data_IF_446899895217
#
_entry.id   IF_446899895217
#
_cell.length_a   1.000
_cell.length_b   1.000
_cell.length_c   1.000
_cell.angle_alpha   90.00
_cell.angle_beta   90.00
_cell.angle_gamma   90.00
#
_symmetry.space_group_name_H-M   'P 1'
#
loop_
_entity.id
_entity.type
_entity.pdbx_description
1 polymer ?
#
# COMPACT_ATOMS: atom_id res chain seq x y z
N UNK A 1 -22.01 -34.05 22.11
CA UNK A 1 -21.00 -32.81 21.60
C UNK A 1 -22.04 -31.90 20.89
N UNK A 2 -21.54 -30.34 21.39
CA UNK A 2 -22.06 -29.53 20.70
C UNK A 2 -22.79 -29.57 19.12
N UNK A 3 -23.52 -29.94 18.15
CA UNK A 3 -23.37 -29.52 17.18
C UNK A 3 -22.18 -28.22 16.63
N UNK A 4 -21.18 -28.75 16.08
CA UNK A 4 -20.38 -27.74 15.16
C UNK A 4 -20.80 -27.45 14.11
N UNK A 5 -21.77 -25.99 14.28
CA UNK A 5 -22.49 -25.42 13.08
C UNK A 5 -20.86 -24.79 12.18
N UNK A 6 -20.89 -25.03 10.87
CA UNK A 6 -19.51 -24.65 9.73
C UNK A 6 -20.04 -23.12 9.45
N UNK A 7 -19.58 -21.76 9.98
CA UNK A 7 -20.01 -20.92 10.02
C UNK A 7 -18.92 -20.40 8.31
N UNK A 8 -18.06 -20.90 8.73
CA UNK A 8 -16.82 -20.07 7.34
C UNK A 8 -16.24 -21.42 6.46
N UNK A 9 -15.65 -20.99 5.75
CA UNK A 9 -15.12 -22.24 4.72
C UNK A 9 -13.39 -21.64 4.65
N UNK A 10 -13.07 -20.09 5.10
CA UNK A 10 -11.67 -19.46 4.74
C UNK A 10 -11.75 -18.55 5.86
N UNK A 11 -11.05 -18.67 6.73
CA UNK A 11 -10.48 -17.50 7.72
C UNK A 11 -9.76 -16.06 7.59
N UNK A 12 -9.73 -15.31 7.49
CA UNK A 12 -8.77 -14.34 7.47
C UNK A 12 -8.32 -13.29 8.76
N UNK A 13 -7.12 -13.76 8.98
CA UNK A 13 -6.60 -12.80 9.86
C UNK A 13 -6.13 -11.70 9.83
N UNK A 14 -6.47 -10.41 10.10
CA UNK A 14 -5.78 -8.99 9.71
C UNK A 14 -6.46 -8.65 8.76
N UNK A 15 -7.18 -7.46 8.88
CA UNK A 15 -7.83 -6.66 7.94
C UNK A 15 -7.45 -5.97 6.67
N UNK A 16 -5.84 -6.08 6.80
CA UNK A 16 -4.85 -5.01 6.05
C UNK A 16 -5.18 -5.67 4.31
N UNK A 17 -4.84 -4.80 3.51
CA UNK A 17 -4.46 -5.00 2.13
C UNK A 17 -4.60 -6.31 1.40
N UNK A 18 -3.35 -7.39 1.88
CA UNK A 18 -3.24 -8.69 2.01
C UNK A 18 -4.23 -9.96 2.10
N UNK A 19 -4.86 -9.10 3.61
CA UNK A 19 -5.96 -9.80 4.11
C UNK A 19 -7.41 -9.84 3.35
N UNK A 20 -7.99 -8.43 2.65
CA UNK A 20 -9.02 -8.13 2.40
C UNK A 20 -8.83 -8.14 1.16
N UNK A 21 -7.61 -8.79 0.53
CA UNK A 21 -8.03 -8.99 -0.99
C UNK A 21 -7.75 -10.43 -0.77
N UNK A 22 -6.96 -11.30 -0.19
CA UNK A 22 -7.16 -12.63 0.00
C UNK A 22 -8.82 -12.73 0.40
N UNK A 23 -9.76 -12.00 1.19
CA UNK A 23 -10.94 -12.34 1.39
C UNK A 23 -11.61 -12.54 0.40
N UNK A 24 -11.82 -11.16 -0.26
CA UNK A 24 -12.35 -10.74 -1.67
C UNK A 24 -12.27 -11.79 -2.94
N UNK A 25 -10.94 -12.58 -3.11
CA UNK A 25 -10.28 -13.66 -4.02
C UNK A 25 -11.29 -14.88 -3.56
N UNK A 26 -11.23 -15.05 -2.25
CA UNK A 26 -11.91 -16.53 -1.80
C UNK A 26 -12.96 -16.37 -1.93
N UNK A 27 -13.92 -15.65 -1.93
CA UNK A 27 -15.07 -15.18 -1.73
C UNK A 27 -15.63 -14.99 -3.43
N UNK A 28 -15.39 -14.05 -4.15
CA UNK A 28 -15.57 -13.78 -5.45
C UNK A 28 -15.15 -14.95 -6.42
N UNK A 29 -13.49 -15.15 -6.67
CA UNK A 29 -13.39 -16.81 -7.50
C UNK A 29 -13.74 -17.97 -7.09
N UNK A 30 -14.39 -18.45 -5.71
CA UNK A 30 -14.23 -19.51 -5.46
C UNK A 30 -15.30 -19.58 -4.78
N UNK A 31 -16.52 -18.83 -4.49
CA UNK A 31 -17.56 -18.59 -3.96
C UNK A 31 -17.69 -19.12 -2.23
N UNK A 32 -16.40 -19.59 -1.58
CA UNK A 32 -15.68 -19.51 -0.09
C UNK A 32 -16.82 -18.52 0.45
N UNK A 33 -17.60 -19.00 1.92
CA UNK A 33 -17.93 -18.03 2.99
C UNK A 33 -16.69 -17.57 3.70
N UNK A 34 -16.64 -16.70 3.59
CA UNK A 34 -15.50 -15.81 4.17
C UNK A 34 -15.47 -15.08 5.79
N UNK A 35 -14.55 -15.58 6.46
CA UNK A 35 -15.14 -14.69 7.78
C UNK A 35 -13.54 -14.08 8.08
N UNK A 36 -13.53 -12.45 8.39
CA UNK A 36 -12.28 -11.31 8.31
C UNK A 36 -12.12 -11.35 9.86
N UNK A 37 -11.64 -11.81 10.94
CA UNK A 37 -11.24 -10.83 12.29
C UNK A 37 -9.76 -10.00 12.21
N UNK A 38 -10.04 -9.24 12.79
CA UNK A 38 -9.35 -7.79 12.89
C UNK A 38 -9.28 -7.73 14.43
N UNK A 39 -7.78 -7.32 14.74
CA UNK A 39 -7.90 -6.87 16.17
C UNK A 39 -8.16 -5.02 16.32
N UNK A 40 -7.87 -4.44 15.27
CA UNK A 40 -8.56 -2.97 15.58
C UNK A 40 -9.46 -2.53 14.54
N UNK A 41 -8.85 -1.88 13.23
CA UNK A 41 -9.98 -1.26 12.59
C UNK A 41 -9.97 -2.27 10.92
N UNK A 42 -10.41 -2.51 10.09
CA UNK A 42 -10.88 -3.07 8.85
C UNK A 42 -10.34 -2.53 7.89
N UNK A 43 -9.29 -2.60 7.37
CA UNK A 43 -8.40 -2.10 6.53
C UNK A 43 -6.79 -2.28 6.79
N UNK A 44 -6.27 -1.41 5.71
CA UNK A 44 -4.70 -1.63 5.42
C UNK A 44 -5.07 0.22 5.67
N UNK A 45 -3.38 0.65 5.74
CA UNK A 45 -3.66 2.41 6.01
C UNK A 45 -3.73 2.83 5.07
N UNK A 46 -4.06 2.49 3.59
CA UNK A 46 -5.17 3.12 2.40
C UNK A 46 -6.45 3.35 3.09
N UNK A 47 -7.35 1.74 3.34
CA UNK A 47 -8.84 1.39 3.43
C UNK A 47 -9.28 2.43 4.87
N UNK A 48 -8.11 2.28 5.63
CA UNK A 48 -8.36 2.92 6.69
C UNK A 48 -8.48 4.62 6.86
N UNK A 49 -7.27 5.31 6.21
CA UNK A 49 -7.49 6.17 5.85
C UNK A 49 -8.55 7.06 5.74
N UNK A 50 -9.33 6.87 4.65
CA UNK A 50 -10.73 7.40 4.58
C UNK A 50 -11.71 7.33 5.33
N UNK A 51 -11.54 5.97 6.01
CA UNK A 51 -12.93 6.16 7.08
C UNK A 51 -12.77 6.17 8.33
N UNK A 52 -11.03 6.81 8.44
CA UNK A 52 -10.28 7.27 9.77
C UNK A 52 -11.02 8.94 9.68
N UNK A 53 -10.26 9.48 8.52
CA UNK A 53 -10.24 10.97 8.41
C UNK A 53 -11.52 11.54 7.76
N UNK A 54 -12.29 10.96 6.80
CA UNK A 54 -12.87 11.07 5.91
C UNK A 54 -12.48 11.28 4.28
N UNK A 55 -12.87 11.02 3.54
CA UNK A 55 -13.00 10.97 2.30
C UNK A 55 -12.55 12.60 1.50
N UNK A 56 -12.83 13.73 2.30
CA UNK A 56 -12.42 15.02 2.03
C UNK A 56 -11.00 15.04 2.27
N UNK A 57 -10.53 14.40 3.25
CA UNK A 57 -9.41 14.65 3.97
C UNK A 57 -8.19 14.06 3.69
N UNK A 58 -8.25 13.00 2.76
CA UNK A 58 -7.49 11.94 1.89
C UNK A 58 -6.53 12.12 0.88
N UNK A 59 -6.10 12.18 0.49
CA UNK A 59 -5.00 12.27 -1.20
C UNK A 59 -4.28 11.39 -1.45
N UNK A 60 -4.18 10.88 -2.40
CA UNK A 60 -3.57 9.69 -2.87
C UNK A 60 -2.58 10.43 -3.97
N UNK A 61 -1.18 10.12 -4.26
CA UNK A 61 -0.60 10.32 -4.76
C UNK A 61 0.25 8.92 -5.58
N UNK A 62 0.39 8.87 -6.96
CA UNK A 62 0.32 7.55 -7.58
C UNK A 62 1.25 7.60 -8.64
N UNK A 63 2.27 6.90 -8.94
CA UNK A 63 2.97 6.73 -10.14
C UNK A 63 3.56 5.80 -10.85
N UNK A 64 3.77 4.88 -12.15
CA UNK A 64 3.52 3.88 -12.74
C UNK A 64 4.70 3.93 -13.38
N UNK A 65 5.84 3.76 -13.84
CA UNK A 65 7.21 3.97 -14.82
C UNK A 65 7.66 2.82 -15.15
N UNK A 66 8.49 2.39 -16.15
CA UNK A 66 9.19 1.22 -16.63
C UNK A 66 10.49 1.67 -15.51
N UNK A 67 11.09 1.00 -14.50
CA UNK A 67 12.65 0.80 -14.17
C UNK A 67 13.63 1.05 -15.08
N UNK A 68 14.64 1.59 -14.92
CA UNK A 68 15.30 1.82 -15.81
C UNK A 68 16.42 0.26 -15.95
N UNK A 69 16.63 -0.28 -15.00
CA UNK A 69 17.02 -1.63 -15.10
C UNK A 69 16.14 -2.91 -16.19
N UNK A 70 14.98 -2.21 -15.95
CA UNK A 70 14.09 -3.07 -17.82
C UNK A 70 14.15 -2.56 -18.80
N UNK A 71 14.98 -1.15 -18.74
CA UNK A 71 14.83 -0.56 -20.14
C UNK A 71 15.44 -1.35 -21.35
N UNK A 72 15.95 -2.15 -21.24
CA UNK A 72 16.94 -2.47 -22.67
C UNK A 72 16.21 -4.10 -22.63
N UNK A 73 15.23 -4.69 -21.45
CA UNK A 73 14.85 -5.80 -21.53
C UNK A 73 13.25 -6.00 -22.29
N UNK A 74 13.22 -7.44 -22.87
CA UNK A 74 12.07 -7.68 -23.42
C UNK A 74 10.64 -7.69 -22.50
N UNK A 75 9.57 -6.93 -23.72
CA UNK A 75 8.30 -6.70 -22.47
C UNK A 75 8.15 -7.51 -21.60
N UNK A 76 8.32 -8.93 -22.14
CA UNK A 76 7.67 -10.25 -21.04
C UNK A 76 8.22 -10.13 -20.01
N UNK A 77 9.51 -9.31 -19.94
CA UNK A 77 10.40 -10.35 -18.55
C UNK A 77 10.49 -8.25 -17.56
N UNK A 78 9.78 -7.57 -18.24
CA UNK A 78 9.50 -6.37 -17.04
C UNK A 78 8.30 -6.68 -16.22
N UNK A 79 9.20 -6.50 -14.87
CA UNK A 79 8.49 -6.12 -13.41
C UNK A 79 7.66 -5.55 -13.41
N UNK A 80 6.48 -5.10 -13.09
CA UNK A 80 5.65 -3.72 -12.85
C UNK A 80 6.72 -3.04 -11.69
N UNK A 81 6.79 -1.78 -12.15
CA UNK A 81 7.35 -0.54 -10.82
C UNK A 81 5.87 0.32 -10.78
N UNK A 82 5.20 0.45 -9.51
CA UNK A 82 4.45 1.21 -9.23
C UNK A 82 4.14 1.63 -7.73
N UNK A 83 4.19 3.01 -7.43
CA UNK A 83 4.14 3.67 -5.69
C UNK A 83 2.73 4.55 -5.79
N UNK A 84 2.81 4.36 -4.62
CA UNK A 84 1.45 4.78 -4.02
C UNK A 84 1.79 5.94 -2.82
N UNK A 85 1.37 6.81 -2.50
CA UNK A 85 1.85 7.88 -1.53
C UNK A 85 0.38 7.91 -0.41
N UNK A 86 0.42 7.97 0.06
CA UNK A 86 -1.19 8.50 0.98
C UNK A 86 -1.27 9.07 2.10
N UNK A 87 -1.38 10.84 1.81
CA UNK A 87 -1.48 11.59 2.77
C UNK A 87 -2.83 12.03 3.79
N UNK A 88 -2.67 12.84 4.65
CA UNK A 88 -4.07 13.34 5.27
C UNK A 88 -3.89 14.28 6.08
N UNK A 89 -5.04 15.21 5.49
CA UNK A 89 -5.36 16.80 6.08
C UNK A 89 -4.58 17.69 5.03
N UNK A 90 -4.69 18.59 5.71
CA UNK A 90 -3.84 20.09 4.80
C UNK A 90 -2.69 20.04 4.61
N UNK A 91 -1.73 19.42 5.97
CA UNK A 91 -0.30 19.26 6.33
C UNK A 91 0.12 18.23 5.31
N UNK A 92 -0.81 17.42 4.33
CA UNK A 92 -0.72 16.08 3.97
C UNK A 92 0.19 15.48 4.71
N UNK A 93 -0.02 15.46 5.53
CA UNK A 93 1.19 14.23 6.36
C UNK A 93 0.78 12.96 6.10
N UNK A 94 1.99 11.89 5.66
CA UNK A 94 2.38 10.77 4.87
C UNK A 94 1.57 10.06 6.17
N UNK A 95 0.91 9.01 5.79
CA UNK A 95 -0.16 7.63 6.30
C UNK A 95 0.13 6.42 5.65
N UNK A 96 1.03 6.49 4.76
CA UNK A 96 0.51 5.34 4.12
C UNK A 96 1.93 5.74 2.77
N UNK A 97 2.62 4.30 2.73
CA UNK A 97 3.89 4.25 1.12
C UNK A 97 3.43 3.01 0.79
N UNK A 98 2.87 2.47 -0.35
CA UNK A 98 3.56 1.60 -0.90
C UNK A 98 4.22 1.36 -1.99
N UNK A 99 4.80 0.27 -2.23
CA UNK A 99 5.92 0.07 -3.26
C UNK A 99 5.60 -1.38 -3.89
N UNK A 100 5.46 -1.50 -5.58
CA UNK A 100 5.68 -2.28 -6.11
C UNK A 100 6.82 -1.90 -7.10
N UNK A 101 8.03 -2.90 -7.21
CA UNK A 101 8.86 -3.02 -7.88
C UNK A 101 10.36 -3.44 -7.26
N UNK A 102 11.29 -3.51 -8.32
CA UNK A 102 12.74 -3.77 -7.71
C UNK A 102 13.46 -3.01 -6.76
N UNK A 103 13.91 -3.37 -5.87
CA UNK A 103 14.52 -2.57 -4.40
C UNK A 103 13.40 -2.20 -3.56
N UNK A 104 12.09 -2.79 -3.56
CA UNK A 104 11.06 -1.76 -2.55
C UNK A 104 11.51 -2.68 -1.24
N UNK A 105 12.36 -3.13 -0.67
CA UNK A 105 12.60 -3.67 0.66
C UNK A 105 13.39 -2.91 1.50
N UNK A 106 14.46 -2.65 0.29
CA UNK A 106 15.49 -1.49 0.92
C UNK A 106 15.25 -0.12 1.44
N UNK A 107 14.11 0.63 0.03
CA UNK A 107 13.70 1.68 0.19
C UNK A 107 12.79 1.75 1.49
N UNK A 108 12.00 0.74 1.37
CA UNK A 108 10.63 0.96 2.40
C UNK A 108 11.55 1.26 4.12
N UNK A 109 12.50 0.57 4.21
CA UNK A 109 13.23 0.62 5.34
C UNK A 109 13.36 2.24 5.72
N UNK A 110 14.19 2.90 4.66
CA UNK A 110 14.20 4.64 5.01
C UNK A 110 13.50 5.03 4.94
N UNK A 111 12.40 4.99 4.57
CA UNK A 111 10.86 5.75 4.11
C UNK A 111 10.26 5.37 5.48
N UNK A 112 10.43 4.11 5.79
CA UNK A 112 9.27 3.57 7.36
C UNK A 112 10.10 4.67 8.52
N UNK A 113 10.91 5.03 8.45
CA UNK A 113 11.57 5.50 9.55
C UNK A 113 11.31 6.73 9.43
N UNK A 114 11.10 8.18 8.41
CA UNK A 114 10.65 9.46 7.80
C UNK A 114 9.14 8.91 8.16
N UNK A 115 8.44 8.16 7.94
CA UNK A 115 6.87 8.28 8.21
C UNK A 115 6.78 8.03 9.54
N UNK A 116 7.43 7.25 10.50
CA UNK A 116 7.47 7.12 11.88
C UNK A 116 7.55 8.39 12.58
N UNK A 117 8.63 9.11 11.68
CA UNK A 117 9.18 10.39 12.59
C UNK A 117 7.77 11.81 12.52
N UNK A 118 6.53 11.09 11.64
CA UNK A 118 5.84 11.96 11.28
C UNK A 118 6.01 12.75 9.98
N UNK A 119 6.43 12.48 8.66
CA UNK A 119 7.24 13.03 7.99
C UNK A 119 5.84 13.44 6.77
N UNK A 120 5.53 14.54 6.01
CA UNK A 120 4.79 15.35 5.60
C UNK A 120 4.96 15.14 3.92
N UNK A 121 4.22 15.61 2.99
CA UNK A 121 4.40 15.70 1.74
C UNK A 121 5.48 16.85 1.25
N UNK A 122 5.01 17.80 1.87
CA UNK A 122 6.36 18.94 1.70
C UNK A 122 7.83 18.40 2.27
N UNK A 123 7.64 17.24 3.56
CA UNK A 123 9.41 16.43 4.00
C UNK A 123 9.48 15.74 2.39
N UNK A 124 9.17 15.21 1.84
CA UNK A 124 9.26 14.51 0.45
C UNK A 124 9.77 15.24 -0.21
N UNK A 125 8.65 16.10 -0.64
CA UNK A 125 8.88 17.52 -1.81
C UNK A 125 10.53 17.97 -1.57
N UNK A 126 10.91 18.49 -0.71
CA UNK A 126 12.38 19.42 0.19
C UNK A 126 13.15 17.84 -0.45
N UNK A 127 13.32 16.93 -0.03
CA UNK A 127 14.46 16.15 -0.59
C UNK A 127 15.12 16.22 -1.95
N UNK A 128 15.99 16.62 -2.23
CA UNK A 128 16.49 16.35 -3.21
C UNK A 128 16.70 14.92 -4.07
N UNK A 129 16.19 14.31 -5.28
CA UNK A 129 16.31 13.77 -6.31
C UNK A 129 17.67 12.61 -6.45
N UNK A 130 17.53 11.46 -6.05
CA UNK A 130 19.09 10.78 -6.74
C UNK A 130 19.11 10.27 -7.82
N UNK A 131 19.49 10.83 -8.77
CA UNK A 131 19.78 10.20 -10.24
C UNK A 131 20.09 9.37 -10.69
N UNK A 132 20.17 7.92 -11.34
CA UNK A 132 18.79 7.45 -11.70
C UNK A 132 18.31 6.10 -10.45
N UNK A 133 17.66 6.72 -10.20
CA UNK A 133 17.02 5.67 -9.17
C UNK A 133 15.44 5.39 -9.63
N UNK A 134 15.27 4.28 -9.14
CA UNK A 134 13.35 4.24 -8.58
C UNK A 134 13.48 5.06 -7.60
N UNK A 135 14.19 4.83 -6.49
CA UNK A 135 13.47 5.93 -5.20
C UNK A 135 13.31 7.17 -5.39
N UNK A 136 13.96 7.90 -6.29
CA UNK A 136 13.70 9.15 -6.72
C UNK A 136 12.01 9.62 -6.97
N UNK A 137 11.34 8.84 -7.91
CA UNK A 137 9.51 9.10 -8.11
C UNK A 137 8.89 9.02 -6.67
N UNK A 138 9.34 8.54 -5.41
CA UNK A 138 8.73 8.92 -4.17
C UNK A 138 8.51 10.29 -3.74
N UNK A 139 9.55 11.19 -3.89
CA UNK A 139 10.02 12.76 -3.64
C UNK A 139 9.88 13.51 -5.24
N UNK A 140 9.09 13.35 -5.70
CA UNK A 140 9.16 13.97 -7.01
C UNK A 140 7.70 13.66 -7.47
N UNK A 141 6.88 12.69 -6.44
CA UNK A 141 5.19 12.85 -7.19
C UNK A 141 4.73 13.85 -7.01
N UNK A 142 3.43 14.08 -7.83
CA UNK A 142 2.69 14.78 -8.02
C UNK A 142 1.12 14.89 -8.38
#
# INVERSE_FOLDING_TARGET
MAPVTKVADFLVLGGGSGGLASARMASSKFGAKVLVVEAKRLGGTCVNAVEQYGEDKVKVYKTSFTAMYYAMMEQEQKGPTSYKLVVVGPEEKVVGLHIVGQGSAEMLQGFGVAIKMGATKADFDSCVAIHPTSAEELVTLK
#
